data_IF_881371336584
#
_entry.id   IF_881371336584
#
_cell.length_a   1.000
_cell.length_b   1.000
_cell.length_c   1.000
_cell.angle_alpha   90.00
_cell.angle_beta   90.00
_cell.angle_gamma   90.00
#
_symmetry.space_group_name_H-M   'P 1'
#
loop_
_entity.id
_entity.type
_entity.pdbx_description
1 polymer ?
#
# COMPACT_ATOMS: atom_id res chain seq x y z
N UNK A 1 9.36 4.77 6.54
CA UNK A 1 8.90 4.07 5.92
C UNK A 1 7.18 4.56 5.06
N UNK A 2 7.22 5.72 4.78
CA UNK A 2 6.32 6.50 3.88
C UNK A 2 6.75 5.99 2.24
N UNK A 3 8.28 5.91 2.00
CA UNK A 3 8.53 6.06 0.56
C UNK A 3 8.45 4.22 -0.21
N UNK A 4 8.34 3.48 0.68
CA UNK A 4 8.01 1.58 0.13
C UNK A 4 6.56 1.89 0.14
N UNK A 5 5.42 2.53 0.46
CA UNK A 5 4.84 2.46 0.25
C UNK A 5 4.12 3.24 -1.13
N UNK A 6 4.49 4.34 -0.72
CA UNK A 6 4.33 5.60 -2.23
C UNK A 6 5.10 4.45 -3.44
N UNK A 7 5.83 4.26 -3.69
CA UNK A 7 6.66 3.45 -4.46
C UNK A 7 5.82 2.37 -4.71
N UNK A 8 5.26 1.43 -4.10
CA UNK A 8 4.48 0.12 -4.65
C UNK A 8 2.88 0.35 -4.61
N UNK A 9 2.61 1.40 -4.74
CA UNK A 9 1.15 2.25 -4.67
C UNK A 9 1.28 2.82 -6.28
N UNK A 10 2.51 3.60 -6.55
CA UNK A 10 2.98 4.04 -7.78
C UNK A 10 2.93 2.76 -8.92
N UNK A 11 3.59 1.33 -8.37
CA UNK A 11 4.09 0.81 -9.34
C UNK A 11 3.02 -0.15 -9.80
N UNK A 12 1.52 0.11 -8.85
CA UNK A 12 0.89 -0.28 -8.87
C UNK A 12 -0.24 -0.09 -9.46
N UNK A 13 -0.23 1.30 -9.42
CA UNK A 13 -1.18 2.07 -9.97
C UNK A 13 -2.62 2.31 -9.44
N UNK A 14 -2.01 2.80 -7.81
CA UNK A 14 -3.12 2.33 -6.96
C UNK A 14 -4.03 1.36 -6.60
N UNK A 15 -3.63 0.34 -7.45
CA UNK A 15 -4.52 -1.13 -7.06
C UNK A 15 -3.84 -1.88 -5.66
N UNK A 16 -4.47 -1.56 -4.83
CA UNK A 16 -4.18 -2.02 -3.57
C UNK A 16 -4.62 -3.47 -2.68
N UNK A 17 -4.71 -4.08 -4.37
CA UNK A 17 -4.95 -5.74 -3.95
C UNK A 17 -3.82 -5.85 -4.59
N UNK A 18 -2.81 -5.66 -5.51
CA UNK A 18 -1.88 -6.07 -6.19
C UNK A 18 -0.69 -5.60 -5.33
N UNK A 19 -0.97 -3.99 -4.72
CA UNK A 19 0.06 -3.66 -3.88
C UNK A 19 0.20 -4.94 -2.52
N UNK A 20 -1.08 -5.08 -2.13
CA UNK A 20 -0.76 -5.97 -0.50
C UNK A 20 -0.24 -7.38 -1.01
N UNK A 21 -0.51 -8.16 -2.19
CA UNK A 21 -0.15 -8.81 -2.71
C UNK A 21 1.45 -9.17 -3.01
N UNK A 22 2.03 -8.02 -3.00
CA UNK A 22 3.27 -7.53 -3.55
C UNK A 22 4.27 -6.99 -2.50
N UNK A 23 3.43 -6.63 -1.41
CA UNK A 23 4.18 -6.64 0.20
C UNK A 23 3.99 -7.73 0.54
N UNK A 24 3.61 -8.69 0.58
CA UNK A 24 3.29 -10.45 1.28
C UNK A 24 1.94 -9.99 2.52
N UNK A 25 1.53 -8.91 2.40
CA UNK A 25 0.54 -8.49 3.64
C UNK A 25 -1.13 -8.67 2.94
N UNK A 26 -1.91 -8.74 4.08
CA UNK A 26 -3.29 -8.42 3.87
C UNK A 26 -3.75 -7.61 3.70
N UNK A 27 -4.55 -6.87 2.47
CA UNK A 27 -5.37 -5.49 2.14
C UNK A 27 -5.40 -4.53 3.53
N UNK A 28 -6.02 -5.70 4.49
CA UNK A 28 -6.60 -4.87 5.68
C UNK A 28 -5.53 -4.00 6.40
N UNK A 29 -3.67 -5.13 6.22
CA UNK A 29 -3.17 -4.12 6.85
C UNK A 29 -2.46 -2.96 5.89
N UNK A 30 -2.46 -3.14 4.76
CA UNK A 30 -1.96 -2.15 3.58
C UNK A 30 -2.98 -1.05 4.13
N UNK A 31 -4.40 -1.17 4.13
CA UNK A 31 -5.28 -0.03 4.20
C UNK A 31 -4.87 0.76 5.72
N UNK A 32 -4.95 -0.03 6.89
CA UNK A 32 -4.46 0.66 7.83
C UNK A 32 -3.39 1.54 7.76
N UNK A 33 -2.03 1.00 6.75
CA UNK A 33 -0.67 1.66 6.79
C UNK A 33 -0.85 2.73 5.39
N UNK A 34 -1.55 2.36 5.00
CA UNK A 34 -2.47 3.95 3.86
C UNK A 34 -2.91 4.92 4.80
N UNK A 35 -3.66 4.77 5.76
CA UNK A 35 -4.63 5.75 6.72
C UNK A 35 -3.69 6.63 7.55
N UNK A 36 -2.86 5.20 8.22
CA UNK A 36 -1.73 6.08 8.53
C UNK A 36 -0.33 7.42 8.29
N UNK A 37 -0.40 7.14 6.70
CA UNK A 37 0.42 7.89 6.16
C UNK A 37 -0.46 9.05 5.27
N UNK A 38 -2.36 9.05 5.22
CA UNK A 38 -2.38 10.34 4.36
C UNK A 38 -2.98 9.57 3.39
N UNK A 39 -2.71 8.77 3.26
CA UNK A 39 -3.03 8.04 1.24
C UNK A 39 -3.91 7.32 1.36
N UNK A 40 -5.02 7.92 1.70
CA UNK A 40 -6.39 7.17 1.73
C UNK A 40 -7.62 7.31 0.39
#
# INVERSE_FOLDING_TARGET
EQPLLDMVMQYTRGNQTRAALMMGINRGTLRKKLKKYGMN
#
